data_IF_498071327377
#
_entry.id   IF_498071327377
#
_cell.length_a   1.000
_cell.length_b   1.000
_cell.length_c   1.000
_cell.angle_alpha   90.00
_cell.angle_beta   90.00
_cell.angle_gamma   90.00
#
_symmetry.space_group_name_H-M   'P 1'
#
loop_
_entity.id
_entity.type
_entity.pdbx_description
1 polymer ?
#
# COMPACT_ATOMS: atom_id res chain seq x y z
N UNK A 1 21.60 50.32 6.44
CA UNK A 1 22.23 49.15 6.49
C UNK A 1 21.19 48.35 7.99
N UNK A 2 20.01 47.49 7.04
CA UNK A 2 18.74 47.03 7.70
C UNK A 2 19.26 45.41 8.04
N UNK A 3 19.57 45.14 9.43
CA UNK A 3 19.99 44.05 9.70
C UNK A 3 19.01 42.74 9.54
N UNK A 4 18.60 42.72 8.64
CA UNK A 4 17.72 41.42 8.27
C UNK A 4 18.00 40.16 9.57
N UNK A 5 17.20 40.38 11.04
CA UNK A 5 17.15 39.56 12.06
C UNK A 5 17.01 37.99 10.98
N UNK A 6 17.22 37.41 11.04
CA UNK A 6 16.84 36.11 10.90
C UNK A 6 16.11 35.23 11.61
N UNK A 7 14.87 35.28 12.08
CA UNK A 7 14.42 34.40 13.30
C UNK A 7 14.48 33.03 12.99
N UNK A 8 15.49 32.30 13.28
CA UNK A 8 15.68 30.71 13.47
C UNK A 8 14.15 30.16 13.92
N UNK A 9 13.25 30.15 13.98
CA UNK A 9 11.81 28.96 13.74
C UNK A 9 12.55 28.03 14.47
N UNK A 10 12.60 27.75 15.49
CA UNK A 10 13.05 26.49 16.46
C UNK A 10 12.11 25.76 15.75
N UNK A 11 12.24 24.49 14.98
CA UNK A 11 11.98 23.83 14.48
C UNK A 11 10.60 23.08 15.15
N UNK A 12 9.56 23.28 14.50
CA UNK A 12 8.40 22.63 15.66
C UNK A 12 8.31 21.06 15.16
N UNK A 13 8.42 20.11 16.30
CA UNK A 13 8.76 18.78 16.18
C UNK A 13 8.23 18.32 15.46
N UNK A 14 8.35 17.19 14.87
CA UNK A 14 8.26 16.68 13.75
C UNK A 14 6.79 15.96 13.70
N UNK A 15 6.50 15.50 15.41
CA UNK A 15 5.08 15.22 15.31
C UNK A 15 3.80 16.35 15.13
N UNK A 16 4.81 17.59 15.44
CA UNK A 16 3.55 18.81 15.67
C UNK A 16 2.78 18.84 14.17
N UNK A 17 3.91 18.92 13.48
CA UNK A 17 3.68 18.99 11.96
C UNK A 17 2.88 18.03 11.45
N UNK A 18 2.04 16.96 11.82
CA UNK A 18 1.37 15.59 11.41
C UNK A 18 0.00 16.48 11.42
N UNK A 19 -0.99 16.17 10.40
CA UNK A 19 -2.15 16.04 10.32
C UNK A 19 -2.44 15.25 11.11
N UNK A 20 -4.07 15.49 11.52
CA UNK A 20 -4.74 14.64 12.25
C UNK A 20 -5.05 13.02 11.22
N UNK A 21 -5.21 13.47 9.96
CA UNK A 21 -5.18 12.43 9.14
C UNK A 21 -3.67 10.85 9.31
N UNK A 22 -3.12 11.44 9.39
CA UNK A 22 -1.59 11.00 9.56
C UNK A 22 -1.32 10.29 11.26
N UNK A 23 -2.10 10.82 11.94
CA UNK A 23 -2.61 10.07 13.39
C UNK A 23 -3.64 8.97 13.14
N UNK A 24 -4.81 9.42 12.56
CA UNK A 24 -6.04 7.76 12.15
C UNK A 24 -5.33 7.11 11.96
N UNK A 25 -4.32 7.43 10.49
CA UNK A 25 -3.58 6.30 9.73
C UNK A 25 -3.28 5.28 10.49
N UNK A 26 -2.30 5.99 11.44
CA UNK A 26 -1.39 5.44 12.34
C UNK A 26 -1.99 4.07 13.56
N UNK A 27 -3.56 4.78 13.96
CA UNK A 27 -3.99 4.41 14.84
C UNK A 27 -4.64 2.76 14.39
N UNK A 28 -5.41 3.11 12.82
CA UNK A 28 -5.64 2.01 11.97
C UNK A 28 -4.77 1.04 11.79
N UNK A 29 -3.18 1.54 11.21
CA UNK A 29 -2.45 0.51 11.38
C UNK A 29 -2.13 -0.31 12.48
N UNK A 30 -2.07 0.56 13.62
CA UNK A 30 -1.79 -0.25 15.08
C UNK A 30 -3.29 -1.01 15.33
N UNK A 31 -4.16 -1.11 15.37
CA UNK A 31 -5.34 -1.52 15.53
C UNK A 31 -5.36 -3.05 14.60
N UNK A 32 -5.19 -2.52 13.46
CA UNK A 32 -5.00 -4.13 12.86
C UNK A 32 -3.93 -4.67 12.92
N UNK A 33 -3.43 -4.04 13.22
CA UNK A 33 -1.68 -5.38 13.51
C UNK A 33 -1.86 -5.88 14.57
N UNK A 34 -2.31 -5.43 16.04
CA UNK A 34 -2.90 -5.56 16.99
C UNK A 34 -4.12 -6.77 17.08
N UNK A 35 -5.04 -6.30 16.30
CA UNK A 35 -5.90 -7.46 16.20
C UNK A 35 -5.61 -8.67 15.15
N UNK A 36 -4.94 -8.57 14.13
CA UNK A 36 -3.68 -9.74 13.68
C UNK A 36 -2.90 -10.57 14.63
N UNK A 37 -2.48 -9.48 15.85
CA UNK A 37 -1.30 -10.35 16.55
C UNK A 37 -2.40 -11.32 17.65
N UNK A 38 -3.72 -10.70 18.07
CA UNK A 38 -4.39 -11.43 18.74
C UNK A 38 -4.91 -12.87 18.18
N UNK A 39 -5.83 -12.65 17.41
CA UNK A 39 -6.52 -13.05 16.27
C UNK A 39 -5.67 -14.64 15.59
N UNK A 40 -4.68 -14.32 15.21
CA UNK A 40 -4.08 -15.43 14.71
C UNK A 40 -2.94 -15.69 15.36
N UNK A 41 -2.11 -15.33 16.80
CA UNK A 41 -1.07 -15.69 17.33
C UNK A 41 -1.33 -16.89 17.56
N UNK A 42 -1.91 -17.92 17.62
CA UNK A 42 -1.78 -19.25 17.63
C UNK A 42 -1.32 -20.01 16.57
N UNK A 43 -1.53 -19.58 15.31
CA UNK A 43 -0.98 -20.42 14.17
C UNK A 43 0.02 -19.61 13.63
N UNK A 44 0.80 -19.01 14.79
CA UNK A 44 2.06 -18.00 13.90
C UNK A 44 3.11 -18.39 15.07
N UNK A 45 4.38 -18.48 14.26
CA UNK A 45 5.71 -18.44 14.85
C UNK A 45 6.42 -17.97 15.46
N UNK A 46 7.10 -17.55 16.59
CA UNK A 46 8.18 -16.38 16.87
C UNK A 46 8.65 -15.41 15.94
N UNK A 47 9.00 -16.06 14.78
CA UNK A 47 9.82 -15.42 13.39
C UNK A 47 8.20 -14.17 13.19
N UNK A 48 7.05 -15.12 12.34
CA UNK A 48 6.05 -14.56 11.82
C UNK A 48 5.40 -13.52 12.78
N UNK A 49 5.42 -13.45 14.36
CA UNK A 49 5.36 -12.49 15.22
C UNK A 49 6.60 -11.65 15.22
N UNK A 50 7.36 -11.71 15.21
CA UNK A 50 8.57 -10.70 15.01
C UNK A 50 8.30 -10.05 13.74
N UNK A 51 8.09 -10.40 12.47
CA UNK A 51 7.90 -9.55 11.15
C UNK A 51 6.46 -8.97 11.50
N UNK A 52 5.22 -9.23 12.02
CA UNK A 52 4.35 -8.61 11.45
C UNK A 52 4.57 -7.35 13.08
N UNK A 53 4.79 -7.60 14.22
CA UNK A 53 5.37 -6.39 14.76
C UNK A 53 6.11 -5.48 14.63
N UNK A 54 7.62 -5.85 13.28
CA UNK A 54 8.14 -5.12 12.99
C UNK A 54 7.58 -4.01 11.89
N UNK A 55 6.39 -4.63 11.30
CA UNK A 55 5.70 -4.67 9.96
C UNK A 55 5.21 -3.16 10.37
N UNK A 56 4.48 -3.12 11.69
CA UNK A 56 3.47 -1.63 11.70
C UNK A 56 4.26 -0.69 12.16
N UNK A 57 5.33 -0.56 12.99
CA UNK A 57 6.28 1.03 12.97
C UNK A 57 6.79 1.58 11.32
N UNK A 58 7.13 0.42 10.57
CA UNK A 58 7.51 0.67 9.33
C UNK A 58 6.34 1.02 8.77
N UNK A 59 5.39 0.48 8.13
CA UNK A 59 4.16 0.91 7.75
C UNK A 59 4.22 2.53 8.04
N UNK A 60 3.83 2.63 9.67
CA UNK A 60 3.35 4.02 10.13
C UNK A 60 4.71 5.14 9.73
N UNK A 61 5.89 4.70 9.31
CA UNK A 61 6.83 5.53 9.39
C UNK A 61 7.17 5.93 7.49
N UNK A 62 7.06 4.18 6.83
CA UNK A 62 6.69 5.12 5.41
C UNK A 62 5.41 6.13 4.68
N UNK A 63 4.50 5.71 5.80
CA UNK A 63 3.05 6.31 5.25
C UNK A 63 3.44 8.06 5.73
N UNK A 64 3.77 8.53 6.76
CA UNK A 64 4.56 9.69 7.15
C UNK A 64 5.42 10.56 6.13
N UNK A 65 6.41 9.64 5.94
CA UNK A 65 7.41 9.87 5.10
C UNK A 65 6.70 10.21 3.25
N UNK A 66 6.16 9.43 2.88
CA UNK A 66 5.28 9.51 1.40
C UNK A 66 3.58 9.43 1.86
N UNK A 67 3.32 10.63 1.83
CA UNK A 67 1.54 10.91 1.61
C UNK A 67 1.09 9.97 0.69
N UNK A 68 1.22 10.05 -0.57
CA UNK A 68 0.69 9.19 -1.62
C UNK A 68 0.29 7.54 -1.33
N UNK A 69 1.52 7.41 -0.46
CA UNK A 69 1.51 5.78 -0.33
C UNK A 69 0.65 5.64 0.94
N UNK A 70 -0.18 6.95 2.20
CA UNK A 70 -1.15 6.56 2.38
C UNK A 70 -2.54 5.86 2.07
N UNK A 71 -2.78 6.87 1.21
CA UNK A 71 -3.85 6.45 0.22
C UNK A 71 -3.41 4.88 -0.29
N UNK A 72 -2.72 4.70 -1.29
CA UNK A 72 -2.20 3.21 -1.46
C UNK A 72 -2.61 2.18 -0.94
N UNK A 73 -2.02 2.38 0.81
CA UNK A 73 -1.92 1.13 1.68
C UNK A 73 -3.81 1.30 1.86
N UNK A 74 -4.60 2.10 2.24
CA UNK A 74 -5.75 2.44 2.35
C UNK A 74 -6.64 1.50 1.34
N UNK A 75 -6.48 1.72 -0.09
CA UNK A 75 -7.11 1.06 -1.04
C UNK A 75 -6.46 -0.36 -1.35
N UNK A 76 -5.43 -0.65 -0.64
CA UNK A 76 -4.76 -2.27 -0.82
C UNK A 76 -5.55 -2.68 0.14
N UNK A 77 -5.45 -1.79 1.41
CA UNK A 77 -6.42 -2.86 2.52
C UNK A 77 -7.89 -3.08 2.33
N UNK A 78 -8.38 -1.77 1.90
CA UNK A 78 -10.09 -1.53 1.68
C UNK A 78 -10.30 -2.95 0.65
N UNK A 79 -9.61 -3.03 -0.40
CA UNK A 79 -9.67 -4.44 -1.66
C UNK A 79 -9.11 -5.80 -0.74
N UNK A 80 -8.42 -5.88 -0.14
CA UNK A 80 -8.45 -7.21 0.54
C UNK A 80 -9.35 -7.30 1.65
N UNK A 81 -9.93 -6.64 2.02
CA UNK A 81 -10.90 -6.86 2.79
C UNK A 81 -12.20 -6.72 2.25
N UNK A 82 -12.09 -6.57 1.12
CA UNK A 82 -13.68 -6.92 0.33
C UNK A 82 -12.92 -8.56 -0.27
N UNK A 83 -12.08 -8.55 -0.92
CA UNK A 83 -11.65 -9.87 -1.38
C UNK A 83 -12.21 -10.96 -0.26
N UNK A 84 -11.66 -10.40 1.16
CA UNK A 84 -11.94 -11.96 1.96
C UNK A 84 -13.81 -12.19 1.91
N UNK A 85 -13.97 -10.95 2.14
CA UNK A 85 -15.63 -11.10 2.13
C UNK A 85 -16.34 -11.28 0.94
N UNK A 86 -15.70 -11.30 -0.19
CA UNK A 86 -16.29 -12.28 -1.51
C UNK A 86 -16.04 -13.72 -1.48
N UNK A 87 -14.31 -14.02 -0.62
CA UNK A 87 -14.20 -15.40 -0.67
C UNK A 87 -15.12 -16.12 0.92
N UNK A 88 -16.43 -15.10 1.67
CA UNK A 88 -16.77 -16.34 2.54
C UNK A 88 -18.49 -16.33 1.69
N UNK A 89 -18.70 -17.82 2.20
CA UNK A 89 -19.99 -17.99 1.39
C UNK A 89 -20.94 -17.62 2.34
N UNK A 90 -22.15 -18.26 2.51
CA UNK A 90 -23.51 -17.86 3.28
C UNK A 90 -23.15 -18.70 4.34
N UNK A 91 -22.44 -19.41 4.59
CA UNK A 91 -21.92 -20.49 6.02
C UNK A 91 -20.50 -19.58 6.85
N UNK A 92 -20.31 -18.29 6.62
CA UNK A 92 -19.29 -17.74 6.81
C UNK A 92 -18.18 -18.65 6.35
N UNK A 93 -18.06 -19.36 6.51
CA UNK A 93 -16.96 -20.21 6.39
C UNK A 93 -15.89 -20.02 4.69
N UNK A 94 -14.38 -19.87 4.25
CA UNK A 94 -14.11 -19.51 2.92
C UNK A 94 -13.64 -20.47 2.43
N UNK A 95 -14.48 -20.06 0.79
CA UNK A 95 -14.23 -21.18 0.13
C UNK A 95 -13.30 -20.71 -1.12
N UNK A 96 -12.48 -21.37 -1.65
CA UNK A 96 -11.37 -21.08 -2.36
C UNK A 96 -12.13 -21.76 -3.88
N UNK A 97 -13.19 -22.39 -3.94
CA UNK A 97 -13.43 -22.35 -5.39
C UNK A 97 -14.67 -21.53 -5.64
N UNK A 98 -14.66 -20.67 -4.78
CA UNK A 98 -14.98 -19.02 -5.00
C UNK A 98 -14.17 -18.10 -6.16
N UNK A 99 -13.73 -18.69 -5.93
CA UNK A 99 -12.44 -17.36 -6.96
C UNK A 99 -12.56 -17.93 -8.47
N UNK A 100 -13.05 -18.72 -8.56
CA UNK A 100 -13.91 -19.27 -10.44
C UNK A 100 -14.94 -18.74 -10.55
N UNK A 101 -16.05 -18.75 -9.15
CA UNK A 101 -17.36 -18.74 -9.25
C UNK A 101 -17.70 -16.73 -9.47
N UNK A 102 -16.95 -16.20 -8.96
CA UNK A 102 -17.40 -14.72 -8.47
C UNK A 102 -16.49 -13.94 -9.55
N UNK A 103 -17.08 -13.29 -10.43
CA UNK A 103 -16.33 -12.83 -11.41
C UNK A 103 -15.23 -11.43 -11.20
N UNK A 104 -15.36 -11.00 -9.65
CA UNK A 104 -14.49 -9.95 -9.21
C UNK A 104 -13.69 -10.66 -8.76
N UNK A 105 -13.70 -11.91 -8.15
CA UNK A 105 -12.46 -12.74 -7.57
C UNK A 105 -12.00 -13.50 -9.12
N UNK A 106 -12.25 -13.65 -9.67
CA UNK A 106 -11.60 -14.39 -11.18
C UNK A 106 -10.47 -13.64 -11.83
N UNK A 107 -10.90 -12.14 -11.90
CA UNK A 107 -10.47 -11.83 -13.18
C UNK A 107 -9.65 -10.21 -12.35
N UNK A 108 -9.83 -10.05 -11.07
CA UNK A 108 -9.22 -8.87 -10.33
C UNK A 108 -8.80 -9.40 -9.05
N UNK A 109 -9.43 -10.22 -8.04
CA UNK A 109 -8.92 -9.95 -6.77
C UNK A 109 -8.46 -11.32 -6.07
N UNK A 110 -8.70 -12.38 -7.05
CA UNK A 110 -7.70 -13.80 -6.69
C UNK A 110 -5.98 -13.43 -6.97
N UNK A 111 -5.56 -13.86 -6.21
CA UNK A 111 -4.39 -13.86 -6.37
C UNK A 111 -3.61 -14.60 -7.36
N UNK A 112 -3.88 -15.38 -8.37
CA UNK A 112 -3.57 -15.79 -9.83
C UNK A 112 -3.72 -14.13 -10.85
N UNK A 113 -4.95 -13.55 -10.46
CA UNK A 113 -5.54 -12.50 -11.23
C UNK A 113 -4.43 -11.71 -10.74
N UNK A 114 -4.28 -11.27 -9.39
CA UNK A 114 -3.49 -10.39 -8.96
C UNK A 114 -1.89 -10.24 -9.56
N UNK A 115 -1.56 -11.47 -9.44
CA UNK A 115 -0.41 -11.97 -10.44
C UNK A 115 0.13 -11.79 -11.78
N UNK A 116 -1.32 -11.97 -12.50
CA UNK A 116 -1.30 -11.63 -13.49
C UNK A 116 -0.96 -9.88 -14.63
N UNK A 117 -2.19 -9.38 -13.57
CA UNK A 117 -2.49 -7.77 -13.66
C UNK A 117 -1.52 -7.13 -13.31
N UNK A 118 -0.42 -7.77 -12.34
CA UNK A 118 1.19 -7.18 -11.61
C UNK A 118 2.12 -7.49 -13.07
N UNK A 119 2.32 -8.76 -13.64
CA UNK A 119 3.29 -8.81 -14.03
C UNK A 119 2.56 -8.54 -15.55
N UNK A 120 1.42 -7.98 -16.26
CA UNK A 120 1.57 -7.34 -17.25
C UNK A 120 1.52 -5.89 -17.71
N UNK A 121 1.32 -4.98 -16.19
CA UNK A 121 1.43 -3.89 -15.95
C UNK A 121 3.34 -3.16 -15.86
N UNK A 122 4.18 -4.39 -15.01
CA UNK A 122 5.24 -4.65 -15.27
C UNK A 122 5.95 -4.52 -16.59
N UNK A 123 5.20 -5.31 -17.45
CA UNK A 123 5.52 -5.67 -18.85
C UNK A 123 5.27 -4.34 -19.46
N UNK A 124 4.48 -3.84 -19.89
CA UNK A 124 3.82 -2.21 -20.31
C UNK A 124 4.66 -1.77 -19.89
N UNK A 125 4.98 -1.57 -18.71
CA UNK A 125 5.98 0.05 -17.92
C UNK A 125 7.01 -0.42 -18.47
N UNK A 126 8.12 -1.49 -18.73
CA UNK A 126 9.04 -1.64 -19.70
C UNK A 126 9.15 -1.33 -21.27
N UNK A 127 7.64 -1.70 -22.06
CA UNK A 127 7.58 -1.13 -23.11
C UNK A 127 7.80 0.10 -23.00
N UNK A 128 7.08 0.97 -22.02
CA UNK A 128 6.95 2.30 -21.98
C UNK A 128 8.55 3.10 -21.54
N UNK A 129 9.25 2.75 -21.11
CA UNK A 129 10.37 2.75 -21.22
C UNK A 129 11.18 2.88 -22.26
N UNK A 130 11.37 1.49 -23.08
CA UNK A 130 11.73 0.92 -23.99
C UNK A 130 11.85 1.86 -25.18
N UNK A 131 10.31 2.55 -25.42
CA UNK A 131 10.13 3.88 -26.05
C UNK A 131 10.72 5.04 -25.77
N UNK A 132 9.99 5.45 -24.24
CA UNK A 132 10.92 6.72 -23.93
C UNK A 132 12.50 6.87 -24.20
N UNK A 133 13.22 5.50 -23.96
CA UNK A 133 14.69 5.55 -24.41
C UNK A 133 14.91 5.81 -25.98
N UNK A 134 14.15 5.62 -26.96
CA UNK A 134 14.22 5.66 -28.50
C UNK A 134 13.58 6.74 -28.92
N UNK A 135 12.96 7.24 -28.46
CA UNK A 135 11.79 8.51 -28.92
C UNK A 135 12.46 9.57 -28.70
N UNK A 136 13.21 10.10 -29.15
CA UNK A 136 13.77 11.59 -29.53
C UNK A 136 13.02 12.69 -29.51
N UNK A 137 12.44 13.21 -28.48
CA UNK A 137 12.07 14.25 -28.11
C UNK A 137 10.76 14.34 -27.13
N UNK A 138 10.11 13.24 -26.72
CA UNK A 138 9.26 13.41 -25.62
C UNK A 138 10.07 12.17 -24.61
N UNK A 139 11.28 11.93 -24.26
CA UNK A 139 11.40 11.30 -23.04
C UNK A 139 10.87 11.44 -21.57
N UNK A 140 10.14 12.73 -21.35
CA UNK A 140 9.42 12.64 -20.19
C UNK A 140 8.46 12.54 -19.95
N UNK A 141 7.32 12.31 -21.02
CA UNK A 141 5.89 12.05 -21.15
C UNK A 141 6.36 10.06 -21.17
N UNK A 142 6.53 9.26 -21.83
CA UNK A 142 7.25 8.27 -21.57
C UNK A 142 7.18 7.53 -20.62
N UNK A 143 8.49 8.29 -19.76
CA UNK A 143 8.99 7.94 -18.44
C UNK A 143 7.90 7.50 -17.53
N UNK A 144 7.44 8.99 -17.38
CA UNK A 144 6.42 9.53 -16.46
C UNK A 144 5.26 8.73 -16.43
N UNK A 145 4.85 8.11 -17.90
CA UNK A 145 3.72 6.95 -18.02
C UNK A 145 3.85 5.91 -17.03
N UNK A 146 5.56 5.21 -17.38
CA UNK A 146 6.07 4.37 -17.21
C UNK A 146 5.86 3.59 -15.50
N UNK A 147 6.72 5.04 -15.04
CA UNK A 147 6.32 5.25 -13.75
C UNK A 147 5.34 5.06 -12.96
N UNK A 148 4.62 5.44 -13.13
CA UNK A 148 2.53 5.03 -12.89
C UNK A 148 2.31 4.05 -12.67
N UNK A 149 2.80 3.07 -13.94
CA UNK A 149 2.72 1.87 -13.93
C UNK A 149 2.85 0.78 -12.86
N UNK A 150 3.93 1.08 -12.66
CA UNK A 150 5.02 0.23 -11.57
C UNK A 150 4.54 1.11 -10.21
#
# INVERSE_FOLDING_TARGET
MSTATSTITLNEGYFARRNWLDWLFAALVIAGGLFALQRYSYAMDGYEKAILVGTIPTMIWLGWFWRPLQKLMVAVAGLSLLAIWLYHGPDNAAHLDRADAVFGLKYFLSSQSAILWMSLLCFMATVFYWIGLFAKGERDSFSKIGSRMV
#
